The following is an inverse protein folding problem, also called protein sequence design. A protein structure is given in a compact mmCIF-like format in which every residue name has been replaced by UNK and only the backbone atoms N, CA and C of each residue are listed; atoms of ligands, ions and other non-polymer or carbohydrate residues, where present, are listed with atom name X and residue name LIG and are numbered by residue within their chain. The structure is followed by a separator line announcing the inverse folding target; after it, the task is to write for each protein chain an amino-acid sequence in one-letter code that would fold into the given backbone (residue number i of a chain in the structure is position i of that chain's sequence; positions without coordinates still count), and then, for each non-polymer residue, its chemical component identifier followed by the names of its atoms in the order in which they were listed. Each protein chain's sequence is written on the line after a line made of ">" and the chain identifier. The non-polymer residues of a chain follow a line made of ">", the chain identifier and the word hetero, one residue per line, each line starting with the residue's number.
data_IF_408120262839
#
_entry.id   IF_408120262839
#
_cell.length_a   1.000
_cell.length_b   1.000
_cell.length_c   1.000
_cell.angle_alpha   90.00
_cell.angle_beta   90.00
_cell.angle_gamma   90.00
#
_symmetry.space_group_name_H-M   'P 1'
#
loop_
_entity.id
_entity.type
_entity.pdbx_description
1 polymer ?
#
# COMPACT_ATOMS: atom_id res chain seq x y z
N UNK A 1 34.73 29.82 9.99
CA UNK A 1 33.63 30.29 8.68
C UNK A 1 32.59 28.71 8.53
N UNK A 2 31.51 29.32 8.77
CA UNK A 2 30.42 27.88 8.86
C UNK A 2 29.47 28.90 8.01
N UNK A 3 30.02 27.64 6.72
CA UNK A 3 29.02 27.79 4.98
C UNK A 3 27.75 26.48 5.71
N UNK A 4 26.93 27.18 6.17
CA UNK A 4 25.37 26.42 6.28
C UNK A 4 24.67 26.75 5.05
N UNK A 5 24.88 25.75 4.62
CA UNK A 5 24.23 25.35 2.97
C UNK A 5 22.45 24.64 3.46
N UNK A 6 21.90 25.95 3.74
CA UNK A 6 20.01 25.79 3.49
C UNK A 6 19.66 25.45 2.49
N UNK A 7 19.83 24.01 2.28
CA UNK A 7 18.84 22.85 0.91
C UNK A 7 17.49 23.44 1.22
N UNK A 8 16.58 24.62 0.64
CA UNK A 8 15.02 24.94 1.26
C UNK A 8 15.15 23.29 0.53
N UNK A 9 14.06 22.58 1.54
CA UNK A 9 13.34 20.98 1.24
C UNK A 9 12.19 21.69 0.44
N UNK A 10 11.46 21.73 -0.61
CA UNK A 10 10.46 22.25 -1.48
C UNK A 10 10.01 20.95 -0.96
N UNK A 11 8.75 20.48 -0.43
CA UNK A 11 8.03 19.41 -0.27
C UNK A 11 6.79 20.08 -1.31
N UNK A 12 6.87 19.57 -2.76
CA UNK A 12 5.20 19.63 -3.24
C UNK A 12 4.33 18.90 -2.84
N UNK A 13 3.37 19.76 -2.07
CA UNK A 13 2.14 19.12 -1.77
C UNK A 13 1.10 19.04 -3.39
N UNK A 14 0.54 17.95 -3.27
CA UNK A 14 -0.50 18.18 -4.60
C UNK A 14 -2.13 18.50 -4.15
N UNK A 15 -2.64 19.81 -4.26
CA UNK A 15 -3.90 19.68 -3.90
C UNK A 15 -5.10 18.64 -4.80
N UNK A 16 -5.64 18.09 -3.69
CA UNK A 16 -6.74 17.18 -4.40
C UNK A 16 -8.12 17.56 -3.89
N UNK A 17 -9.27 17.63 -4.85
CA UNK A 17 -10.51 17.85 -4.16
C UNK A 17 -11.08 16.85 -3.40
N UNK A 18 -10.23 15.64 -3.60
CA UNK A 18 -10.96 14.67 -2.83
C UNK A 18 -9.58 13.82 -1.73
N UNK A 19 -9.24 15.19 -1.08
CA UNK A 19 -8.43 14.75 -0.06
C UNK A 19 -9.76 14.21 1.02
N UNK A 20 -9.14 12.77 1.44
CA UNK A 20 -10.00 12.15 3.06
C UNK A 20 -9.43 12.36 4.35
N UNK A 21 -10.11 12.71 5.00
CA UNK A 21 -10.02 12.64 6.49
C UNK A 21 -9.38 11.37 7.21
N UNK A 22 -8.71 11.32 7.63
CA UNK A 22 -8.16 10.04 8.47
C UNK A 22 -8.54 9.03 8.72
N UNK A 23 -9.93 9.15 9.10
CA UNK A 23 -10.93 8.26 9.23
C UNK A 23 -12.49 8.69 9.49
N UNK A 24 -13.65 7.82 9.18
CA UNK A 24 -14.90 8.23 9.02
C UNK A 24 -15.46 7.28 9.31
N UNK A 25 -17.06 7.51 9.62
CA UNK A 25 -18.13 6.42 10.03
C UNK A 25 -18.18 5.26 8.72
N UNK A 26 -18.44 4.05 9.30
CA UNK A 26 -18.98 3.48 7.78
C UNK A 26 -20.12 2.13 8.15
N UNK A 27 -20.76 1.71 7.81
CA UNK A 27 -21.63 0.71 8.08
C UNK A 27 -21.22 -0.12 9.08
N UNK A 28 -21.79 -0.59 10.55
CA UNK A 28 -21.05 -1.22 11.51
C UNK A 28 -20.49 -2.82 11.00
N UNK A 29 -21.37 -3.36 9.93
CA UNK A 29 -20.92 -4.64 9.60
C UNK A 29 -20.47 -4.72 8.55
N UNK A 30 -19.27 -3.92 8.16
CA UNK A 30 -18.59 -4.44 7.40
C UNK A 30 -17.61 -5.51 7.20
N UNK A 31 -17.59 -6.38 6.14
CA UNK A 31 -16.45 -7.57 6.14
C UNK A 31 -15.33 -7.23 6.67
N UNK A 32 -14.67 -8.30 8.02
CA UNK A 32 -13.82 -8.14 8.18
C UNK A 32 -12.32 -8.79 7.65
N UNK A 33 -12.71 -9.77 6.45
CA UNK A 33 -11.92 -10.76 6.19
C UNK A 33 -12.11 -11.30 4.27
N UNK A 34 -11.70 -11.28 3.58
CA UNK A 34 -12.64 -11.59 2.10
C UNK A 34 -12.14 -11.21 1.04
N UNK A 35 -11.19 -13.02 0.69
CA UNK A 35 -11.13 -12.95 -1.23
C UNK A 35 -9.94 -11.94 -1.61
N UNK A 36 -8.59 -12.97 -2.00
CA UNK A 36 -7.68 -12.81 -2.79
C UNK A 36 -8.06 -12.83 -4.10
N UNK A 37 -8.98 -11.14 -4.57
CA UNK A 37 -9.18 -10.76 -6.14
C UNK A 37 -7.81 -10.10 -6.50
N UNK A 38 -7.35 -11.15 -7.35
CA UNK A 38 -6.03 -10.38 -7.77
C UNK A 38 -5.80 -9.83 -8.88
N UNK A 39 -7.04 -8.29 -9.13
CA UNK A 39 -6.56 -7.56 -9.79
C UNK A 39 -7.13 -6.89 -8.86
N UNK A 40 -6.28 -5.64 -8.91
CA UNK A 40 -5.91 -4.58 -7.94
C UNK A 40 -7.33 -3.78 -8.03
N UNK A 41 -8.08 -3.32 -9.30
CA UNK A 41 -9.00 -2.38 -9.40
C UNK A 41 -10.22 -2.73 -9.00
N UNK A 42 -9.73 -4.65 -8.84
CA UNK A 42 -11.09 -5.09 -8.48
C UNK A 42 -11.47 -5.37 -6.96
N UNK A 43 -10.19 -5.27 -6.33
CA UNK A 43 -10.06 -4.98 -4.63
C UNK A 43 -10.37 -3.56 -4.41
N UNK A 44 -10.15 -2.65 -5.02
CA UNK A 44 -10.42 -1.22 -4.93
C UNK A 44 -11.99 -1.19 -5.10
N UNK A 45 -12.57 -1.36 -5.75
CA UNK A 45 -13.86 -1.35 -6.75
C UNK A 45 -14.84 -2.37 -5.39
N UNK A 46 -14.65 -3.25 -4.68
CA UNK A 46 -14.77 -4.20 -3.75
C UNK A 46 -15.01 -3.19 -2.67
N UNK A 47 -13.73 -2.72 -1.87
CA UNK A 47 -13.56 -1.91 -0.43
C UNK A 47 -14.51 -0.46 -1.12
N UNK A 48 -14.41 -0.23 -1.86
CA UNK A 48 -15.21 0.75 -2.13
C UNK A 48 -16.51 0.53 -1.68
N UNK A 49 -17.22 -0.47 -2.66
CA UNK A 49 -18.61 -1.15 -2.30
C UNK A 49 -18.74 -1.26 -0.95
N UNK A 50 -18.48 -2.17 -0.61
CA UNK A 50 -18.02 -2.07 1.26
C UNK A 50 -18.06 -0.55 2.17
N UNK A 51 -17.62 0.00 1.86
CA UNK A 51 -17.36 1.58 2.48
C UNK A 51 -18.76 2.36 2.16
N UNK A 52 -18.83 1.79 1.12
CA UNK A 52 -20.31 3.18 -0.04
C UNK A 52 -21.62 2.21 0.53
N UNK A 53 -21.50 1.29 0.22
CA UNK A 53 -22.91 0.28 0.03
C UNK A 53 -22.94 0.82 -1.50
N UNK A 54 -22.28 1.63 -2.41
CA UNK A 54 -23.02 1.38 -3.88
C UNK A 54 -22.47 0.29 -4.99
N UNK A 55 -22.88 -0.16 -5.74
CA UNK A 55 -22.85 -1.45 -5.98
C UNK A 55 -22.27 -1.19 -7.56
N UNK A 56 -22.38 0.15 -8.15
CA UNK A 56 -21.56 0.20 -9.51
C UNK A 56 -20.33 0.27 -9.06
N UNK A 57 -19.29 0.11 -9.86
CA UNK A 57 -17.83 -0.06 -10.12
C UNK A 57 -17.82 0.84 -10.64
N UNK A 58 -16.72 2.08 -9.60
CA UNK A 58 -15.85 3.53 -10.10
C UNK A 58 -14.64 3.36 -11.24
N UNK A 59 -14.39 2.12 -11.16
CA UNK A 59 -13.30 1.56 -11.86
C UNK A 59 -13.89 0.53 -13.21
N UNK A 60 -14.06 0.74 -14.10
CA UNK A 60 -14.82 0.30 -14.54
C UNK A 60 -13.93 -0.74 -15.77
N UNK A 61 -13.70 -1.80 -16.04
CA UNK A 61 -12.65 -2.66 -16.74
C UNK A 61 -13.30 -2.65 -18.16
N UNK A 62 -11.76 -2.79 -19.13
CA UNK A 62 -12.15 -2.97 -20.35
C UNK A 62 -11.11 -3.72 -21.22
N UNK A 63 -11.18 -4.82 -21.89
CA UNK A 63 -10.67 -5.58 -22.52
C UNK A 63 -9.97 -4.79 -23.91
N UNK A 64 -9.08 -4.27 -23.75
CA UNK A 64 -8.84 -3.99 -25.15
C UNK A 64 -7.98 -5.21 -26.09
N UNK A 65 -8.03 -4.95 -27.70
CA UNK A 65 -7.72 -6.08 -28.58
C UNK A 65 -6.50 -5.85 -28.99
N UNK A 66 -5.88 -7.10 -29.02
CA UNK A 66 -4.22 -7.26 -29.46
C UNK A 66 -4.37 -6.73 -31.13
N UNK A 67 -3.66 -5.57 -31.52
CA UNK A 67 -3.62 -4.92 -32.41
C UNK A 67 -1.88 -5.45 -33.52
N UNK A 68 -1.29 -5.52 -32.68
CA UNK A 68 -0.06 -6.09 -33.44
C UNK A 68 0.99 -7.13 -32.56
N UNK A 69 1.37 -8.26 -33.03
CA UNK A 69 1.94 -9.09 -32.20
C UNK A 69 3.20 -8.93 -33.31
N UNK A 70 4.79 -8.66 -32.81
CA UNK A 70 5.85 -8.63 -33.29
C UNK A 70 6.88 -9.88 -32.76
N UNK A 71 6.89 -10.70 -33.43
CA UNK A 71 8.07 -12.26 -33.04
C UNK A 71 7.21 -12.99 -31.92
N UNK A 72 5.86 -13.40 -31.94
CA UNK A 72 4.98 -13.76 -30.99
C UNK A 72 3.89 -15.05 -31.46
N UNK A 73 3.86 -16.47 -31.31
CA UNK A 73 2.88 -16.89 -31.84
C UNK A 73 1.79 -17.39 -30.44
N UNK A 74 0.40 -16.94 -30.82
CA UNK A 74 -0.50 -17.59 -30.25
C UNK A 74 -1.53 -19.07 -30.85
N UNK A 75 -1.68 -19.69 -29.58
CA UNK A 75 -1.54 -20.63 -29.67
C UNK A 75 -3.79 -20.25 -29.57
N UNK A 76 -4.27 -21.39 -30.02
CA UNK A 76 -5.85 -21.31 -30.35
C UNK A 76 -6.56 -21.66 -28.77
N UNK A 77 -6.28 -21.65 -27.94
CA UNK A 77 -6.72 -21.22 -26.23
C UNK A 77 -6.70 -20.05 -25.46
N UNK A 78 -5.75 -19.16 -26.64
CA UNK A 78 -5.36 -17.65 -25.97
C UNK A 78 -3.92 -17.79 -25.13
N UNK A 79 -3.38 -18.89 -25.02
CA UNK A 79 -1.38 -18.78 -24.40
C UNK A 79 -0.98 -18.61 -25.29
N UNK A 80 -0.09 -17.55 -25.27
CA UNK A 80 1.63 -17.37 -25.71
C UNK A 80 2.60 -18.71 -26.31
N UNK A 81 2.95 -18.80 -27.08
CA UNK A 81 3.90 -19.99 -27.57
C UNK A 81 4.96 -19.17 -28.24
N UNK A 82 6.32 -19.11 -27.64
CA UNK A 82 7.68 -18.82 -28.31
C UNK A 82 8.12 -18.68 -29.95
N UNK A 83 8.83 -17.54 -29.80
CA UNK A 83 9.91 -17.60 -31.35
C UNK A 83 11.23 -17.83 -30.87
N UNK A 84 12.07 -18.22 -31.56
CA UNK A 84 13.41 -18.03 -31.43
C UNK A 84 14.07 -17.24 -32.05
N UNK A 85 15.06 -15.78 -31.99
CA UNK A 85 15.84 -14.81 -32.24
C UNK A 85 17.14 -14.97 -32.06
N UNK A 86 18.00 -14.17 -32.80
CA UNK A 86 19.37 -14.40 -32.47
C UNK A 86 19.78 -13.11 -31.85
N UNK A 87 20.51 -13.02 -31.09
CA UNK A 87 20.83 -12.19 -30.31
C UNK A 87 21.35 -11.04 -30.66
N UNK A 88 21.60 -9.45 -30.88
CA UNK A 88 22.43 -8.19 -31.10
C UNK A 88 22.46 -7.06 -32.12
N UNK A 89 22.27 -5.70 -32.00
CA UNK A 89 23.05 -5.17 -32.49
C UNK A 89 22.69 -3.84 -31.79
N UNK A 90 24.05 -2.91 -31.59
CA UNK A 90 24.28 -1.74 -30.63
C UNK A 90 23.34 -1.06 -29.87
N UNK A 91 24.03 0.23 -28.94
CA UNK A 91 23.55 0.73 -27.64
C UNK A 91 22.43 1.11 -27.62
N UNK A 92 21.40 0.36 -27.96
CA UNK A 92 19.63 0.73 -27.85
C UNK A 92 18.70 -1.09 -27.54
N UNK A 93 18.17 -0.56 -26.22
CA UNK A 93 17.60 -1.58 -26.00
C UNK A 93 16.25 -2.67 -26.89
N UNK A 94 16.52 -2.85 -27.79
CA UNK A 94 15.68 -3.50 -28.64
C UNK A 94 14.73 -4.46 -28.26
N UNK A 95 13.85 -4.34 -27.96
CA UNK A 95 12.35 -5.20 -27.15
C UNK A 95 11.69 -6.17 -28.26
N UNK A 96 12.17 -7.22 -28.47
CA UNK A 96 11.58 -8.52 -28.72
C UNK A 96 11.56 -9.64 -28.01
N UNK A 97 10.57 -10.06 -27.98
CA UNK A 97 8.91 -9.51 -28.67
C UNK A 97 8.31 -8.25 -28.41
N UNK A 98 7.13 -8.04 -29.07
CA UNK A 98 6.35 -6.25 -28.66
C UNK A 98 5.29 -6.82 -29.00
N UNK A 99 4.15 -6.84 -27.76
CA UNK A 99 2.96 -7.16 -28.58
C UNK A 99 1.79 -5.57 -28.11
N UNK A 100 1.05 -5.02 -28.59
CA UNK A 100 0.41 -4.08 -29.30
C UNK A 100 -0.65 -4.45 -28.63
N UNK A 101 -1.97 -3.64 -27.44
CA UNK A 101 -3.03 -3.51 -27.74
C UNK A 101 -3.71 -2.25 -27.75
N UNK A 102 -4.65 -2.01 -28.68
CA UNK A 102 -5.72 -1.41 -28.71
C UNK A 102 -6.90 -1.05 -28.28
N UNK A 103 -7.84 0.07 -27.08
CA UNK A 103 -8.86 0.63 -27.06
C UNK A 103 -9.34 1.65 -27.95
N UNK A 104 -10.20 1.55 -28.50
CA UNK A 104 -10.94 3.25 -28.95
C UNK A 104 -11.94 3.94 -27.81
N UNK A 105 -11.35 4.66 -27.31
CA UNK A 105 -12.41 5.03 -26.25
C UNK A 105 -13.82 5.76 -26.52
N UNK A 106 -15.01 5.43 -25.68
CA UNK A 106 -16.30 5.69 -25.87
C UNK A 106 -16.61 6.33 -25.51
N UNK A 107 -16.31 7.44 -24.20
CA UNK A 107 -16.27 8.27 -23.01
C UNK A 107 -14.92 8.90 -22.58
N UNK A 108 -15.16 10.37 -22.60
CA UNK A 108 -14.17 11.03 -21.36
C UNK A 108 -14.29 10.41 -20.21
N UNK A 109 -12.12 10.48 -19.65
CA UNK A 109 -12.33 10.51 -18.75
C UNK A 109 -10.93 10.17 -18.18
N UNK A 110 -10.76 9.89 -17.00
CA UNK A 110 -9.28 9.50 -16.42
C UNK A 110 -9.16 7.78 -16.84
N UNK A 111 -7.97 7.05 -17.33
CA UNK A 111 -7.50 5.88 -17.70
C UNK A 111 -6.48 5.33 -17.29
N UNK A 112 -6.52 4.01 -16.80
CA UNK A 112 -5.15 3.35 -15.99
C UNK A 112 -5.11 2.57 -16.79
N UNK A 113 -3.81 1.20 -17.12
CA UNK A 113 -3.53 0.11 -17.50
C UNK A 113 -3.35 -0.70 -16.22
N UNK A 114 -3.96 -1.86 -16.09
CA UNK A 114 -3.59 -2.99 -14.88
C UNK A 114 -2.64 -4.15 -16.25
N UNK A 115 -1.08 -4.16 -15.24
CA UNK A 115 -0.57 -5.32 -16.11
C UNK A 115 -0.22 -6.79 -15.05
N UNK A 116 -1.08 -7.68 -14.92
CA UNK A 116 -1.24 -9.07 -14.32
C UNK A 116 -0.44 -9.85 -14.86
N UNK A 117 0.21 -10.71 -14.16
CA UNK A 117 0.92 -12.20 -14.56
C UNK A 117 0.47 -12.96 -13.52
N UNK A 118 0.12 -14.12 -13.50
CA UNK A 118 -0.57 -15.36 -12.53
C UNK A 118 0.88 -15.60 -11.71
N UNK A 119 0.60 -14.90 -10.53
CA UNK A 119 1.94 -14.89 -9.27
C UNK A 119 2.14 -16.39 -9.24
N UNK A 120 1.08 -17.21 -9.20
CA UNK A 120 1.09 -19.16 -8.73
C UNK A 120 1.94 -19.65 -9.74
N UNK A 121 1.44 -19.40 -11.00
CA UNK A 121 2.73 -20.06 -11.90
C UNK A 121 4.22 -19.69 -11.88
N UNK A 122 4.28 -18.30 -11.78
CA UNK A 122 5.95 -17.64 -11.42
C UNK A 122 6.72 -18.08 -10.64
N UNK A 123 5.50 -18.37 -9.86
CA UNK A 123 6.47 -18.69 -8.32
C UNK A 123 6.93 -20.39 -7.90
N UNK A 124 5.35 -20.79 -8.53
CA UNK A 124 5.58 -22.73 -8.83
C UNK A 124 7.15 -23.01 -9.63
N UNK A 125 7.26 -22.50 -10.71
CA UNK A 125 8.23 -22.59 -11.42
C UNK A 125 9.80 -21.80 -11.57
N UNK A 126 9.83 -21.05 -10.40
CA UNK A 126 10.59 -19.83 -10.36
C UNK A 126 11.54 -19.39 -11.50
N UNK A 127 10.42 -19.28 -12.76
CA UNK A 127 11.13 -17.80 -13.97
C UNK A 127 10.55 -16.70 -13.89
N UNK A 128 11.36 -15.59 -13.60
CA UNK A 128 11.31 -14.44 -13.82
C UNK A 128 10.91 -14.03 -15.13
N UNK A 129 9.83 -13.26 -15.24
CA UNK A 129 9.66 -12.57 -16.29
C UNK A 129 10.51 -11.49 -16.34
N UNK A 130 11.10 -12.08 -17.80
CA UNK A 130 11.97 -10.71 -18.63
C UNK A 130 11.37 -9.43 -19.02
N UNK A 131 10.38 -8.97 -18.74
CA UNK A 131 9.62 -7.83 -19.14
C UNK A 131 10.60 -6.79 -18.98
N UNK A 132 10.52 -6.06 -20.31
CA UNK A 132 11.24 -5.05 -20.03
C UNK A 132 10.88 -3.62 -19.96
N UNK A 133 9.49 -3.37 -20.54
CA UNK A 133 8.63 -1.89 -20.57
C UNK A 133 7.49 -2.27 -21.02
N UNK A 134 6.54 -1.59 -19.94
CA UNK A 134 5.45 -1.32 -20.37
C UNK A 134 4.91 0.53 -21.23
N UNK A 135 4.57 0.85 -22.12
CA UNK A 135 4.49 1.95 -22.98
C UNK A 135 2.81 2.18 -23.11
N UNK A 136 2.59 3.17 -22.69
CA UNK A 136 1.07 3.69 -22.89
C UNK A 136 0.92 5.29 -23.60
N UNK A 137 0.45 5.07 -25.25
CA UNK A 137 -0.07 6.20 -25.92
C UNK A 137 -1.52 6.43 -26.15
N UNK A 138 -1.31 7.37 -26.45
CA UNK A 138 -2.86 7.89 -26.76
C UNK A 138 -2.85 9.15 -28.21
N UNK A 139 -3.96 8.50 -29.38
CA UNK A 139 -3.04 9.07 -30.42
C UNK A 139 -1.69 8.82 -30.48
N UNK A 140 -0.97 8.00 -30.73
CA UNK A 140 0.43 7.53 -30.88
C UNK A 140 1.38 8.46 -30.05
N UNK A 141 1.03 9.77 -29.48
CA UNK A 141 1.88 10.04 -28.55
C UNK A 141 2.11 9.23 -27.26
N UNK A 142 3.26 9.26 -26.60
CA UNK A 142 3.32 8.33 -25.11
C UNK A 142 2.51 9.38 -24.26
N UNK A 143 2.49 8.72 -23.67
CA UNK A 143 1.55 9.04 -22.80
C UNK A 143 2.51 9.00 -20.91
N UNK A 144 3.04 7.22 -20.97
CA UNK A 144 3.91 6.86 -19.72
C UNK A 144 4.37 5.97 -20.29
N UNK A 145 5.49 5.66 -19.87
CA UNK A 145 6.73 4.03 -20.08
C UNK A 145 7.41 4.12 -18.54
N UNK A 146 7.22 2.83 -18.45
CA UNK A 146 8.13 2.40 -17.17
C UNK A 146 8.75 0.90 -17.66
N UNK A 147 10.04 1.40 -16.99
CA UNK A 147 10.85 0.05 -17.65
C UNK A 147 11.37 -0.67 -16.22
N UNK A 148 11.33 -2.20 -16.42
CA UNK A 148 11.29 -3.17 -15.77
C UNK A 148 12.56 -3.73 -14.92
N UNK A 149 12.74 -4.38 -14.03
CA UNK A 149 14.31 -4.73 -13.88
C UNK A 149 14.37 -6.44 -14.22
N UNK A 150 15.88 -6.72 -14.69
CA UNK A 150 15.68 -8.18 -14.64
C UNK A 150 15.19 -9.21 -13.79
N UNK A 151 14.81 -8.67 -12.56
CA UNK A 151 14.53 -9.29 -11.36
C UNK A 151 13.07 -8.63 -10.95
N UNK A 152 11.92 -8.86 -12.12
CA UNK A 152 10.90 -8.27 -11.99
C UNK A 152 9.94 -10.00 -11.94
N UNK A 153 9.73 -10.08 -10.20
CA UNK A 153 8.86 -10.88 -9.94
C UNK A 153 7.54 -10.21 -9.68
N UNK A 154 6.89 -10.09 -10.92
CA UNK A 154 5.69 -9.39 -10.95
C UNK A 154 4.83 -9.51 -10.04
N UNK A 155 4.71 -8.42 -9.39
CA UNK A 155 3.37 -7.98 -8.45
C UNK A 155 2.09 -7.49 -9.18
N UNK A 156 1.24 -7.25 -9.30
CA UNK A 156 -0.02 -6.45 -10.48
C UNK A 156 0.89 -4.96 -10.02
N UNK A 157 0.80 -4.63 -10.94
CA UNK A 157 1.34 -3.76 -11.91
C UNK A 157 0.18 -2.42 -12.48
N UNK A 158 0.21 -1.08 -11.73
CA UNK A 158 -0.96 -0.28 -12.38
C UNK A 158 0.15 0.92 -13.13
N UNK A 159 -0.21 1.08 -13.59
CA UNK A 159 0.16 2.77 -14.75
C UNK A 159 -0.96 3.98 -14.94
N UNK A 160 -1.06 4.84 -14.59
CA UNK A 160 -1.69 5.93 -15.09
C UNK A 160 -1.32 5.88 -16.73
N UNK A 161 -2.20 6.53 -17.40
CA UNK A 161 -2.57 6.95 -18.48
C UNK A 161 -2.79 8.52 -18.20
N UNK A 162 -3.81 8.82 -17.88
CA UNK A 162 -4.01 10.12 -17.78
C UNK A 162 -6.02 10.55 -18.35
N UNK A 163 -6.03 11.69 -18.69
CA UNK A 163 -7.62 11.68 -19.64
C UNK A 163 -7.22 11.88 -20.33
N UNK A 164 -8.09 10.85 -21.25
CA UNK A 164 -9.03 10.84 -22.83
C UNK A 164 -9.78 10.91 -23.00
N UNK A 165 -9.62 11.84 -24.26
CA UNK A 165 -11.32 12.32 -24.50
C UNK A 165 -11.84 10.87 -25.56
N UNK A 166 -13.09 10.92 -25.47
CA UNK A 166 -14.10 10.45 -25.83
C UNK A 166 -13.85 10.28 -28.06
N UNK A 167 -13.67 8.51 -28.51
CA UNK A 167 -12.88 8.53 -29.75
C UNK A 167 -11.42 7.91 -29.95
N UNK A 168 -10.52 8.92 -28.77
CA UNK A 168 -9.42 8.51 -29.29
C UNK A 168 -9.09 7.44 -29.27
N UNK A 169 -7.88 6.62 -29.20
CA UNK A 169 -7.49 5.66 -29.33
C UNK A 169 -6.28 5.17 -28.69
N UNK A 170 -6.62 4.60 -27.55
CA UNK A 170 -5.44 4.04 -26.40
C UNK A 170 -4.41 3.24 -27.18
N UNK A 171 -3.12 3.17 -26.60
CA UNK A 171 -2.54 1.89 -27.17
C UNK A 171 -1.26 1.61 -26.03
N UNK A 172 -1.18 -0.06 -25.52
CA UNK A 172 -0.43 -0.21 -24.64
C UNK A 172 0.26 -1.58 -25.48
N UNK A 173 1.72 -0.89 -24.93
CA UNK A 173 2.50 -1.57 -25.89
C UNK A 173 3.92 -2.24 -24.69
N UNK A 174 3.59 -3.72 -24.68
CA UNK A 174 4.08 -4.25 -23.71
C UNK A 174 5.69 -5.32 -24.94
N UNK A 175 7.01 -4.48 -24.47
CA UNK A 175 7.70 -5.60 -24.70
C UNK A 175 9.17 -5.95 -23.35
N UNK A 176 9.63 -7.32 -24.07
CA UNK A 176 10.41 -8.10 -23.21
C UNK A 176 11.53 -7.88 -23.71
N UNK A 177 12.52 -8.15 -22.36
CA UNK A 177 14.15 -7.81 -22.91
C UNK A 177 15.08 -9.54 -23.61
N UNK A 178 14.29 -10.40 -23.50
CA UNK A 178 14.77 -11.86 -24.12
C UNK A 178 13.08 -12.73 -24.23
N UNK A 179 13.96 -14.48 -25.23
CA UNK A 179 12.69 -14.89 -25.32
C UNK A 179 12.01 -15.65 -23.68
N UNK A 180 10.87 -15.18 -23.58
CA UNK A 180 10.64 -16.09 -22.25
C UNK A 180 8.64 -16.02 -22.27
N UNK A 181 8.56 -17.24 -21.71
CA UNK A 181 7.29 -17.85 -21.40
C UNK A 181 6.58 -16.83 -20.57
N UNK A 182 5.27 -16.36 -20.65
CA UNK A 182 5.06 -15.60 -20.13
C UNK A 182 3.24 -15.45 -19.98
N UNK A 183 2.62 -15.58 -18.85
CA UNK A 183 0.84 -15.58 -18.76
C UNK A 183 1.00 -14.66 -18.30
N UNK A 184 0.08 -13.43 -18.60
CA UNK A 184 0.46 -12.02 -18.55
C UNK A 184 -1.33 -11.44 -19.24
N UNK A 185 -1.75 -10.40 -18.58
CA UNK A 185 -3.25 -9.99 -18.95
C UNK A 185 -3.10 -8.35 -18.85
N UNK A 186 -3.27 -7.74 -19.67
CA UNK A 186 -3.58 -6.06 -19.76
C UNK A 186 -5.09 -6.10 -19.66
N UNK A 187 -5.19 -4.84 -18.67
CA UNK A 187 -6.58 -4.27 -18.84
C UNK A 187 -6.54 -3.26 -18.46
N UNK A 188 -7.63 -2.25 -19.18
CA UNK A 188 -7.88 -0.51 -19.10
C UNK A 188 -8.84 -0.46 -18.18
N UNK A 189 -8.50 0.44 -17.43
CA UNK A 189 -9.85 0.68 -16.03
C UNK A 189 -9.91 2.45 -16.78
N UNK A 190 -11.26 2.88 -16.69
CA UNK A 190 -11.53 3.83 -16.55
C UNK A 190 -12.18 4.75 -15.34
N UNK A 191 -11.94 5.14 -14.98
CA UNK A 191 -12.82 5.98 -13.60
C UNK A 191 -14.17 6.75 -13.95
N UNK A 192 -14.59 6.28 -13.57
CA UNK A 192 -16.73 6.48 -13.65
C UNK A 192 -16.67 7.49 -12.13
N UNK A 193 -16.07 8.75 -12.95
CA UNK A 193 -16.18 10.13 -11.63
C UNK A 193 -17.16 10.01 -11.02
N UNK A 194 -18.47 10.31 -11.64
CA UNK A 194 -20.01 10.51 -11.03
C UNK A 194 -20.22 9.39 -10.10
N UNK A 195 -19.77 8.00 -10.10
CA UNK A 195 -19.86 7.35 -9.01
C UNK A 195 -18.26 6.88 -8.49
N UNK A 196 -17.32 7.42 -8.12
CA UNK A 196 -15.82 7.87 -7.32
C UNK A 196 -16.63 9.10 -6.14
N UNK A 197 -17.50 10.02 -7.21
CA UNK A 197 -17.87 11.68 -6.32
C UNK A 197 -18.75 10.92 -5.24
N UNK A 198 -20.00 10.43 -5.95
CA UNK A 198 -20.83 9.92 -5.32
C UNK A 198 -20.53 9.11 -3.72
N UNK A 199 -19.77 8.09 -3.74
CA UNK A 199 -18.85 7.44 -2.61
C UNK A 199 -18.08 8.51 -1.93
N UNK A 200 -17.26 9.16 -2.68
CA UNK A 200 -16.63 10.47 -1.91
C UNK A 200 -17.40 10.56 -1.09
N UNK A 201 -18.69 11.39 -1.40
CA UNK A 201 -19.60 12.27 -0.80
C UNK A 201 -20.01 11.47 0.66
N UNK A 202 -20.11 10.13 0.52
CA UNK A 202 -20.98 9.42 2.05
C UNK A 202 -19.25 9.01 2.74
N UNK A 203 -18.28 8.75 1.93
CA UNK A 203 -17.17 8.31 3.36
C UNK A 203 -16.87 10.02 3.65
N UNK A 204 -17.02 11.33 3.39
CA UNK A 204 -17.12 12.67 4.15
C UNK A 204 -17.83 12.99 4.88
N UNK A 205 -18.91 12.40 4.96
CA UNK A 205 -20.42 12.60 6.07
C UNK A 205 -20.24 12.98 7.24
N UNK A 206 -19.46 12.30 7.36
CA UNK A 206 -19.22 11.68 9.39
C UNK A 206 -17.66 11.89 9.44
N UNK A 207 -17.03 12.75 8.86
CA UNK A 207 -15.34 12.55 9.12
C UNK A 207 -14.69 12.57 10.54
N UNK A 208 -13.35 11.57 10.43
CA UNK A 208 -12.70 11.89 11.96
C UNK A 208 -12.42 13.46 11.63
N UNK A 209 -12.31 14.03 12.54
CA UNK A 209 -11.24 15.04 12.63
C UNK A 209 -10.38 15.15 14.03
N UNK A 210 -9.15 15.37 13.26
CA UNK A 210 -8.17 14.96 14.06
C UNK A 210 -7.50 16.51 15.21
N UNK A 211 -7.87 16.65 16.54
CA UNK A 211 -7.52 17.49 17.06
C UNK A 211 -6.00 17.49 17.67
N UNK A 212 -5.70 16.75 17.90
CA UNK A 212 -4.33 16.34 18.42
C UNK A 212 -3.57 15.30 18.04
N UNK A 213 -2.24 15.16 17.51
CA UNK A 213 -1.51 14.57 16.94
C UNK A 213 0.15 14.07 17.06
N UNK A 214 0.31 13.27 17.39
CA UNK A 214 1.56 13.09 17.79
C UNK A 214 2.07 11.21 17.75
N UNK A 215 3.40 11.46 17.63
CA UNK A 215 4.18 10.16 16.63
C UNK A 215 3.71 8.33 17.48
N UNK A 216 2.91 8.53 18.43
CA UNK A 216 2.42 7.61 19.21
C UNK A 216 0.78 7.42 20.08
N UNK A 217 0.55 8.85 19.36
CA UNK A 217 -1.35 9.39 20.14
C UNK A 217 -2.02 9.87 18.93
N UNK A 218 -3.26 9.60 18.85
CA UNK A 218 -4.36 10.61 18.42
C UNK A 218 -5.71 10.69 18.68
N UNK A 219 -5.74 11.65 19.04
CA UNK A 219 -7.16 12.58 19.33
C UNK A 219 -8.05 12.85 18.52
N UNK A 220 -9.33 12.43 18.16
CA UNK A 220 -10.16 13.62 17.28
C UNK A 220 -11.55 13.24 17.71
N UNK A 221 -12.28 14.23 17.29
CA UNK A 221 -13.83 13.74 17.60
C UNK A 221 -14.59 13.64 16.05
N UNK A 222 -15.96 12.62 16.26
CA UNK A 222 -16.47 12.34 15.21
C UNK A 222 -17.87 12.09 15.41
N UNK A 223 -18.81 12.66 15.10
CA UNK A 223 -20.21 12.42 14.48
C UNK A 223 -20.53 11.39 13.89
N UNK A 224 -21.83 10.35 14.96
CA UNK A 224 -22.22 8.96 14.12
C UNK A 224 -23.31 9.17 13.91
N UNK A 225 -24.14 9.26 12.79
CA UNK A 225 -25.62 9.80 12.59
C UNK A 225 -26.56 8.13 12.93
N UNK A 226 -25.34 6.92 13.27
CA UNK A 226 -26.45 5.85 13.75
C UNK A 226 -25.16 5.06 14.38
N UNK A 227 -25.52 3.66 15.11
CA UNK A 227 -24.48 2.79 15.10
C UNK A 227 -23.62 2.60 13.97
N UNK A 228 -22.06 2.54 14.14
CA UNK A 228 -21.60 2.64 13.24
C UNK A 228 -20.14 2.26 13.38
N UNK A 229 -18.90 1.94 12.37
CA UNK A 229 -17.84 1.43 12.88
C UNK A 229 -16.80 2.80 12.04
N UNK A 230 -16.34 3.85 12.87
CA UNK A 230 -14.92 4.31 13.05
C UNK A 230 -14.26 3.44 12.22
N UNK A 231 -14.08 3.89 10.95
CA UNK A 231 -13.05 3.41 10.14
C UNK A 231 -11.69 4.35 10.06
N UNK A 232 -10.49 4.12 10.43
CA UNK A 232 -8.97 5.16 10.26
C UNK A 232 -8.23 4.16 9.28
N UNK A 233 -7.63 5.20 8.36
CA UNK A 233 -6.87 5.14 7.81
C UNK A 233 -5.32 4.70 8.42
N UNK A 234 -5.42 3.50 9.22
CA UNK A 234 -4.49 4.15 10.01
C UNK A 234 -4.31 2.13 10.30
N UNK A 235 -3.14 0.95 9.76
CA UNK A 235 -2.39 -0.20 9.90
C UNK A 235 -3.06 -0.75 11.13
N UNK A 236 -3.84 -1.94 11.34
CA UNK A 236 -4.13 -2.27 12.14
C UNK A 236 -2.96 -3.26 12.93
N UNK A 237 -2.99 -2.70 14.28
CA UNK A 237 -1.74 -3.21 14.76
C UNK A 237 -2.11 -4.25 16.61
N UNK A 238 -2.03 -4.77 17.00
CA UNK A 238 -2.30 -5.37 18.46
C UNK A 238 -1.71 -4.22 19.49
N UNK A 239 -0.73 -3.36 19.07
CA UNK A 239 -0.27 -2.52 20.22
C UNK A 239 -0.84 -1.47 20.06
N UNK A 240 -2.11 -0.84 19.08
CA UNK A 240 -2.98 0.18 19.09
C UNK A 240 -3.73 0.33 20.39
N UNK A 241 -4.28 1.14 20.92
CA UNK A 241 -5.48 1.29 22.15
C UNK A 241 -6.44 2.09 21.65
N UNK A 242 -7.46 2.09 21.91
CA UNK A 242 -8.42 3.06 21.91
C UNK A 242 -9.12 3.30 23.16
N UNK A 243 -9.67 4.46 22.96
CA UNK A 243 -10.93 5.08 24.06
C UNK A 243 -11.63 5.91 23.22
N UNK A 244 -13.28 5.55 23.95
CA UNK A 244 -14.08 6.31 23.33
C UNK A 244 -14.69 6.98 24.48
N UNK A 245 -14.98 8.60 24.25
CA UNK A 245 -15.51 8.97 25.54
C UNK A 245 -14.90 8.64 27.04
N UNK A 246 -13.20 8.97 26.94
CA UNK A 246 -12.47 8.17 27.88
C UNK A 246 -12.83 6.80 28.35
N UNK A 247 -13.68 5.89 27.72
CA UNK A 247 -13.70 4.37 28.44
C UNK A 247 -12.68 3.78 27.21
N UNK A 248 -12.12 2.28 27.64
CA UNK A 248 -11.66 1.51 26.89
C UNK A 248 -12.29 0.97 25.78
N UNK A 249 -12.03 1.13 24.47
CA UNK A 249 -12.37 0.74 23.53
C UNK A 249 -12.00 -0.46 22.68
N UNK A 250 -12.54 -1.46 22.02
CA UNK A 250 -11.91 -2.12 21.81
C UNK A 250 -11.84 -2.37 19.75
N UNK A 251 -10.80 -2.13 19.43
CA UNK A 251 -10.02 -2.25 17.94
C UNK A 251 -10.86 -3.39 17.63
N UNK A 252 -10.46 -3.21 16.18
CA UNK A 252 -11.09 -4.48 15.17
C UNK A 252 -10.33 -4.44 13.64
N UNK A 253 -9.57 -4.87 12.79
CA UNK A 253 -9.38 -5.08 11.66
C UNK A 253 -10.49 -4.86 11.02
N UNK A 254 -10.10 -3.76 9.78
CA UNK A 254 -11.17 -3.62 8.68
C UNK A 254 -10.57 -3.91 7.16
N UNK A 255 -11.39 -5.34 6.33
CA UNK A 255 -10.49 -5.58 5.76
C UNK A 255 -9.16 -6.75 5.65
N UNK A 256 -8.72 -7.26 6.97
CA UNK A 256 -7.62 -7.19 7.30
C UNK A 256 -6.25 -6.99 7.38
N UNK A 257 -6.68 -5.01 7.40
CA UNK A 257 -5.66 -4.06 7.00
C UNK A 257 -5.52 -2.52 7.86
N UNK A 258 -6.71 -2.15 7.97
CA UNK A 258 -6.75 -1.02 8.47
C UNK A 258 -7.88 -1.44 9.99
N UNK A 259 -7.37 0.22 10.89
CA UNK A 259 -8.23 -0.27 11.63
C UNK A 259 -9.59 0.32 11.90
N UNK A 260 -10.39 -0.22 12.62
CA UNK A 260 -12.05 -0.17 13.16
C UNK A 260 -12.04 0.02 14.38
N UNK A 261 -12.87 1.14 15.27
CA UNK A 261 -13.17 1.40 15.99
C UNK A 261 -15.22 1.33 16.34
N UNK A 262 -15.86 0.07 16.78
CA UNK A 262 -17.27 0.65 16.91
C UNK A 262 -17.35 1.65 17.47
N UNK A 263 -18.84 2.50 16.90
CA UNK A 263 -19.40 3.80 17.85
C UNK A 263 -20.54 3.08 18.10
N UNK A 264 -21.38 3.83 19.13
CA UNK A 264 -22.54 3.99 19.06
C UNK A 264 -23.46 5.42 17.83
N UNK A 265 -24.64 5.86 18.31
CA UNK A 265 -25.07 6.84 17.35
C UNK A 265 -24.57 7.96 18.67
N UNK A 266 -24.26 9.17 18.11
CA UNK A 266 -24.06 10.35 18.82
C UNK A 266 -22.96 10.97 18.38
N UNK A 267 -22.25 11.83 19.28
CA UNK A 267 -20.86 12.76 19.53
C UNK A 267 -19.69 11.82 20.14
N UNK A 268 -18.92 11.66 19.43
CA UNK A 268 -17.75 10.94 20.23
C UNK A 268 -16.77 11.58 20.11
N UNK A 269 -15.45 11.37 21.44
CA UNK A 269 -14.25 11.92 21.21
C UNK A 269 -13.89 10.30 21.35
N UNK A 270 -12.09 10.09 20.76
CA UNK A 270 -11.91 8.93 20.44
C UNK A 270 -10.24 9.36 20.57
N UNK A 271 -9.96 8.20 21.48
CA UNK A 271 -8.07 8.81 21.41
C UNK A 271 -7.32 7.30 21.01
N UNK A 272 -6.70 7.42 20.42
CA UNK A 272 -5.74 6.13 20.25
C UNK A 272 -4.38 6.11 20.90
N UNK A 273 -3.70 4.97 21.15
CA UNK A 273 -2.57 5.30 22.00
C UNK A 273 -1.82 4.21 21.42
N UNK A 274 -0.56 4.17 20.61
CA UNK A 274 0.21 3.27 20.60
C UNK A 274 1.39 2.89 21.19
N UNK A 275 1.08 1.86 21.72
CA UNK A 275 2.40 1.08 23.01
C UNK A 275 2.96 -0.40 21.74
N UNK A 276 4.26 -0.06 21.24
CA UNK A 276 5.39 -1.31 20.66
C UNK A 276 5.42 -2.78 21.54
N UNK A 277 4.47 -3.74 20.71
CA UNK A 277 4.78 -4.78 21.11
C UNK A 277 6.29 -5.43 22.21
N UNK A 278 6.64 -5.70 23.17
CA UNK A 278 7.60 -6.08 23.48
C UNK A 278 8.50 -4.62 24.11
N UNK A 279 7.83 -3.42 24.27
CA UNK A 279 8.48 -2.22 25.07
C UNK A 279 8.25 -2.73 26.22
N UNK A 280 7.12 -2.33 26.91
CA UNK A 280 6.96 -3.43 28.45
C UNK A 280 8.11 -4.75 29.38
N UNK A 281 7.82 -5.80 28.07
CA UNK A 281 8.79 -6.74 28.52
C UNK A 281 10.77 -6.36 27.85
N UNK A 282 10.95 -5.72 27.23
CA UNK A 282 12.21 -5.17 27.41
C UNK A 282 12.28 -4.01 28.57
N UNK A 283 11.73 -3.03 28.89
CA UNK A 283 12.05 -2.29 30.12
C UNK A 283 11.59 -3.06 31.48
N UNK A 284 11.04 -4.30 31.43
CA UNK A 284 11.45 -5.40 32.51
C UNK A 284 12.87 -6.01 32.66
N UNK A 285 12.96 -6.12 31.52
CA UNK A 285 14.41 -7.33 31.56
C UNK A 285 15.64 -6.18 31.56
N UNK A 286 15.67 -5.00 30.98
CA UNK A 286 16.47 -3.99 31.04
C UNK A 286 16.74 -3.22 32.75
N UNK A 287 15.51 -3.27 32.97
CA UNK A 287 15.76 -3.00 35.22
C UNK A 287 16.11 -4.01 35.09
N UNK A 288 15.64 -5.09 35.36
CA UNK A 288 16.18 -5.98 36.13
C UNK A 288 17.98 -6.27 35.83
N UNK A 289 18.18 -6.15 34.40
CA UNK A 289 19.95 -6.51 34.43
C UNK A 289 20.79 -5.45 35.22
N UNK A 290 20.06 -4.09 35.01
CA UNK A 290 20.65 -3.08 35.26
C UNK A 290 20.52 -2.70 37.22
N UNK A 291 19.83 -3.32 37.96
CA UNK A 291 19.57 -3.63 39.15
C UNK A 291 19.87 -5.17 39.98
N UNK A 292 20.39 -5.67 38.77
CA UNK A 292 21.62 -7.05 39.23
C UNK A 292 22.86 -6.70 39.18
N UNK A 293 23.23 -5.67 38.10
CA UNK A 293 24.31 -4.97 38.00
C UNK A 293 24.84 -4.07 39.08
N UNK A 294 23.96 -3.41 39.35
CA UNK A 294 24.39 -2.09 40.88
C UNK A 294 24.47 -3.78 41.94
N UNK A 295 24.07 -4.50 42.27
CA UNK A 295 23.51 -5.32 43.35
C UNK A 295 25.01 -5.85 43.20
N UNK A 296 25.54 -6.37 42.34
CA UNK A 296 27.37 -6.89 42.04
C UNK A 296 28.29 -6.10 42.65
N UNK A 297 27.80 -4.59 42.04
CA UNK A 297 28.83 -3.49 42.41
C UNK A 297 28.87 -3.60 43.79
N UNK A 298 27.80 -3.38 44.30
CA UNK A 298 27.61 -2.83 46.08
C UNK A 298 28.60 -4.00 46.72
N UNK A 299 28.05 -5.30 46.38
CA UNK A 299 28.70 -6.89 47.08
C UNK A 299 30.26 -6.55 46.80
N UNK A 300 30.72 -6.40 45.84
CA UNK A 300 32.30 -6.16 45.43
C UNK A 300 32.68 -5.22 46.51
N UNK A 301 32.38 -3.89 46.27
CA UNK A 301 32.47 -3.00 47.35
C UNK A 301 32.90 -3.08 48.74
N UNK A 302 31.28 -3.88 49.19
CA UNK A 302 31.12 -4.45 50.21
C UNK A 302 32.28 -5.24 50.94
N UNK A 303 32.58 -5.98 49.99
CA UNK A 303 33.84 -7.39 49.92
C UNK A 303 35.49 -6.48 50.27
N UNK A 304 35.24 -5.42 49.25
CA UNK A 304 37.06 -4.83 49.57
C UNK A 304 36.96 -4.32 50.65
N UNK A 305 35.95 -3.08 50.95
CA UNK A 305 36.33 -2.66 52.42
C UNK A 305 36.10 -3.70 53.72
N UNK A 306 35.94 -4.95 53.50
CA UNK A 306 36.02 -5.66 54.76
C UNK A 306 37.64 -6.52 54.67
N UNK A 307 38.17 -6.78 53.35
CA UNK A 307 39.44 -7.21 53.35
C UNK A 307 40.74 -5.68 53.56
N UNK A 308 40.17 -4.75 53.25
CA UNK A 308 41.16 -3.26 53.77
C UNK A 308 41.35 -3.43 55.44
N UNK A 309 39.69 -3.66 55.81
CA UNK A 309 40.13 -3.36 57.13
C UNK A 309 40.61 -4.59 57.81
N UNK A 310 40.33 -6.05 57.49
CA UNK A 310 41.36 -7.07 57.79
C UNK A 310 42.71 -6.70 57.49
N UNK A 311 43.55 -6.33 56.41
CA UNK A 311 44.22 -5.59 56.08
C UNK A 311 45.01 -4.55 57.11
N UNK A 312 44.70 -3.23 57.00
CA UNK A 312 44.94 -2.72 58.90
C UNK A 312 45.20 -2.89 60.20
N UNK A 313 44.40 -4.15 60.26
CA UNK A 313 43.98 -4.82 61.34
C UNK A 313 45.49 -5.92 61.85
N UNK A 314 45.96 -6.34 60.83
CA UNK A 314 47.10 -7.23 61.06
C UNK A 314 48.11 -6.32 60.65
N UNK A 315 48.38 -4.74 60.09
CA UNK A 315 49.95 -4.41 60.16
C UNK A 315 49.83 -3.24 61.27
N UNK A 316 48.81 -3.54 62.07
CA UNK A 316 48.72 -2.27 63.65
C UNK A 316 48.99 -3.92 64.65
N UNK A 317 49.27 -4.89 64.29
CA UNK A 317 49.35 -6.16 65.75
C UNK A 317 50.84 -6.48 65.34
#
# INVERSE_FOLDING_TARGET
>A
DAEDSDAEKIAAAYESDYATYPGFCIAKDVPVAGQQDFQLMDVQNRLFRELTGIEDPYAVSYQPEISMIRDVQINENGQYQHVETDPIIDDSIVLHPTVSYKLKTEKDGIWYCSLNNNLQKTLDEQKPLSLARLTSLVEDEERAMYNFGTDFQVQQFVQSIGYVEAGQTIEVKVGFLSETEVDYRITLYQIDEDVFKRGYEILTRNPFTVTEFADSRLTGTVHADEDSLLYLSIPYDKGWKAEVDGAPAEIQPVLDAMTGIPLKAGDHTVKLRFIPRGLIAGVIVSTGALAGYIWLIVMQNRRRKGEKVKETAHADA
#
